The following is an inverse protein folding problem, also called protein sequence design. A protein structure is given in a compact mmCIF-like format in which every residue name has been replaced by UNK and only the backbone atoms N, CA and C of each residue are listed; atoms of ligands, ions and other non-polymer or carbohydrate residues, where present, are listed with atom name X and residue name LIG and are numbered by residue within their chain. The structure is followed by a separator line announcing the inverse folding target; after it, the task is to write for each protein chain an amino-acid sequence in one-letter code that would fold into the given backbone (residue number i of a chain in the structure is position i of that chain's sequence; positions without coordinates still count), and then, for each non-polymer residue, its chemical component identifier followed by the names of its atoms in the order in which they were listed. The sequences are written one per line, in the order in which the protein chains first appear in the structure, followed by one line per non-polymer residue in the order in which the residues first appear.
data_IF_751017761072
#
_entry.id   IF_751017761072
#
_cell.length_a   1.000
_cell.length_b   1.000
_cell.length_c   1.000
_cell.angle_alpha   90.00
_cell.angle_beta   90.00
_cell.angle_gamma   90.00
#
_symmetry.space_group_name_H-M   'P 1'
#
loop_
_entity.id
_entity.type
_entity.pdbx_description
1 polymer ?
#
# COMPACT_ATOMS: atom_id res chain seq x y z
N UNK A 1 11.52 -18.04 -65.27
CA UNK A 1 11.82 -16.75 -65.28
C UNK A 1 12.74 -16.80 -66.53
N UNK A 2 12.83 -16.16 -67.70
CA UNK A 2 14.03 -15.98 -68.71
C UNK A 2 14.66 -14.80 -68.05
N UNK A 3 16.24 -15.13 -67.32
CA UNK A 3 17.33 -14.23 -66.54
C UNK A 3 17.55 -13.06 -68.48
N UNK A 4 17.33 -11.69 -68.10
CA UNK A 4 17.96 -11.32 -69.41
C UNK A 4 18.98 -10.73 -68.65
N UNK A 5 20.32 -10.56 -69.72
CA UNK A 5 21.56 -10.03 -69.28
C UNK A 5 21.56 -8.31 -68.89
N UNK A 6 21.60 -7.60 -68.47
CA UNK A 6 21.77 -6.15 -68.39
C UNK A 6 22.66 -5.69 -69.47
N UNK A 7 22.53 -4.74 -70.22
CA UNK A 7 23.70 -4.16 -71.10
C UNK A 7 25.16 -3.90 -70.77
N UNK A 8 25.68 -3.07 -69.22
CA UNK A 8 26.48 -3.22 -68.71
C UNK A 8 27.15 -4.54 -68.55
N UNK A 9 26.86 -5.89 -68.32
CA UNK A 9 27.09 -7.02 -67.79
C UNK A 9 27.46 -7.89 -69.26
N UNK A 10 27.33 -7.10 -70.20
CA UNK A 10 28.05 -7.47 -72.19
C UNK A 10 28.71 -7.30 -71.82
N UNK A 11 29.49 -6.23 -71.47
CA UNK A 11 30.66 -5.88 -71.73
C UNK A 11 32.01 -6.49 -71.08
N UNK A 12 31.49 -6.90 -69.91
CA UNK A 12 32.59 -7.73 -69.05
C UNK A 12 33.03 -9.53 -69.94
N UNK A 13 33.83 -9.65 -70.07
CA UNK A 13 33.87 -10.90 -70.63
C UNK A 13 33.59 -12.79 -70.10
N UNK A 14 33.09 -12.24 -68.54
CA UNK A 14 32.78 -13.16 -68.27
C UNK A 14 31.16 -13.17 -67.31
N UNK A 15 30.41 -12.92 -67.69
CA UNK A 15 29.40 -12.21 -66.74
C UNK A 15 28.23 -13.38 -66.67
N UNK A 16 28.21 -13.99 -68.01
CA UNK A 16 27.82 -15.06 -67.98
C UNK A 16 28.05 -16.55 -66.97
N UNK A 17 29.17 -16.60 -66.68
CA UNK A 17 29.94 -17.75 -65.91
C UNK A 17 29.83 -17.51 -64.02
N UNK A 18 30.02 -16.25 -64.08
CA UNK A 18 30.10 -15.09 -62.49
C UNK A 18 28.57 -14.77 -61.81
N UNK A 19 27.83 -15.12 -62.96
CA UNK A 19 25.92 -14.55 -62.31
C UNK A 19 25.95 -15.80 -61.18
N UNK A 20 25.40 -15.40 -60.20
CA UNK A 20 24.42 -15.82 -58.99
C UNK A 20 23.29 -15.29 -58.40
N UNK A 21 22.32 -16.17 -58.50
CA UNK A 21 21.12 -15.84 -58.14
C UNK A 21 20.84 -16.19 -56.68
N UNK A 22 20.74 -15.38 -56.12
CA UNK A 22 20.74 -15.38 -55.04
C UNK A 22 19.66 -15.02 -53.96
N UNK A 23 18.29 -16.04 -54.19
CA UNK A 23 16.73 -16.05 -54.00
C UNK A 23 16.26 -15.97 -52.56
N UNK A 24 16.38 -14.48 -51.80
CA UNK A 24 16.01 -14.49 -50.02
C UNK A 24 14.67 -14.47 -50.30
N UNK A 25 14.18 -15.49 -49.43
CA UNK A 25 13.25 -15.36 -49.14
C UNK A 25 13.22 -15.08 -47.25
N UNK A 26 12.45 -13.39 -47.35
CA UNK A 26 12.79 -12.94 -45.99
C UNK A 26 11.82 -13.88 -44.72
N UNK A 27 12.46 -14.17 -43.67
CA UNK A 27 11.30 -15.26 -43.38
C UNK A 27 10.16 -14.23 -42.29
N UNK A 28 9.15 -14.95 -42.62
CA UNK A 28 7.97 -13.85 -41.82
C UNK A 28 7.95 -13.86 -40.42
N UNK A 29 8.67 -12.59 -40.01
CA UNK A 29 8.69 -11.91 -38.27
C UNK A 29 7.36 -12.55 -37.47
N UNK A 30 8.10 -13.49 -36.76
CA UNK A 30 7.42 -13.82 -35.71
C UNK A 30 6.71 -12.58 -34.96
N UNK A 31 5.13 -12.74 -35.17
CA UNK A 31 4.30 -11.39 -34.86
C UNK A 31 4.88 -11.75 -33.35
N UNK A 32 5.28 -11.07 -33.17
CA UNK A 32 5.49 -10.45 -31.47
C UNK A 32 4.35 -10.52 -30.93
N UNK A 33 4.18 -11.59 -30.32
CA UNK A 33 2.57 -11.94 -29.59
C UNK A 33 2.94 -10.36 -28.76
N UNK A 34 2.65 -9.10 -29.01
CA UNK A 34 2.37 -8.08 -28.04
C UNK A 34 2.23 -8.85 -26.84
N UNK A 35 2.61 -8.92 -25.73
CA UNK A 35 2.50 -9.35 -24.56
C UNK A 35 1.25 -8.67 -24.27
N UNK A 36 -0.22 -9.53 -24.24
CA UNK A 36 -1.44 -9.49 -24.84
C UNK A 36 -1.55 -8.93 -23.77
N UNK A 37 -1.85 -7.62 -23.00
CA UNK A 37 -2.86 -7.40 -22.22
C UNK A 37 -3.97 -7.18 -22.35
N UNK A 38 -4.38 -7.89 -23.77
CA UNK A 38 -5.82 -8.37 -23.79
C UNK A 38 -6.03 -9.89 -22.65
N UNK A 39 -6.55 -9.59 -21.56
CA UNK A 39 -7.20 -10.92 -21.03
C UNK A 39 -8.52 -10.84 -21.47
N UNK A 40 -8.39 -11.43 -22.69
CA UNK A 40 -9.91 -12.03 -22.90
C UNK A 40 -9.99 -13.42 -22.42
N UNK A 41 -10.26 -13.68 -21.37
CA UNK A 41 -9.72 -15.10 -20.78
C UNK A 41 -10.88 -15.78 -21.69
N UNK A 42 -11.02 -16.90 -22.24
CA UNK A 42 -11.76 -18.11 -22.21
C UNK A 42 -11.54 -18.46 -20.57
N UNK A 43 -13.37 -18.54 -20.24
CA UNK A 43 -13.56 -18.72 -18.57
C UNK A 43 -12.86 -20.56 -18.39
N UNK A 44 -11.98 -21.20 -18.94
CA UNK A 44 -11.18 -22.26 -18.50
C UNK A 44 -11.29 -22.85 -16.96
N UNK A 45 -12.72 -23.73 -16.94
CA UNK A 45 -12.99 -23.89 -15.35
C UNK A 45 -11.47 -25.05 -14.50
N UNK A 46 -10.84 -23.97 -14.48
CA UNK A 46 -9.78 -25.44 -13.48
C UNK A 46 -9.99 -25.67 -12.50
N UNK A 47 -10.44 -27.05 -13.14
CA UNK A 47 -10.54 -27.69 -11.82
C UNK A 47 -9.48 -27.66 -10.66
N UNK A 48 -9.41 -27.02 -9.48
CA UNK A 48 -8.80 -26.69 -8.29
C UNK A 48 -8.28 -27.97 -7.85
N UNK A 49 -6.84 -28.18 -7.99
CA UNK A 49 -6.63 -29.85 -7.49
C UNK A 49 -6.04 -29.12 -6.24
N UNK A 50 -6.84 -29.93 -5.35
CA UNK A 50 -6.41 -29.70 -3.80
C UNK A 50 -4.84 -28.91 -3.79
N UNK A 51 -4.57 -27.66 -3.72
CA UNK A 51 -3.31 -27.00 -3.68
C UNK A 51 -3.79 -25.92 -2.62
N UNK A 52 -2.88 -26.31 -1.43
CA UNK A 52 -2.98 -25.23 -0.24
C UNK A 52 -3.28 -23.94 -0.41
N UNK A 53 -4.92 -23.49 -0.74
CA UNK A 53 -5.04 -22.33 -1.06
C UNK A 53 -4.13 -21.08 -0.34
N UNK A 54 -2.74 -20.48 -1.54
CA UNK A 54 -1.89 -19.00 -1.00
C UNK A 54 -2.93 -18.60 -0.75
N UNK A 55 -3.25 -17.34 0.20
CA UNK A 55 -4.46 -16.25 0.75
C UNK A 55 -3.84 -15.37 -0.25
N UNK A 56 -2.28 -14.85 -0.45
CA UNK A 56 -1.80 -13.88 -1.16
C UNK A 56 -2.60 -13.85 -2.30
N UNK A 57 -1.66 -15.19 -3.00
CA UNK A 57 -2.53 -15.55 -4.28
C UNK A 57 -3.87 -14.93 -4.71
N UNK A 58 -5.08 -15.92 -4.35
CA UNK A 58 -6.09 -15.52 -3.84
C UNK A 58 -6.42 -13.47 -3.88
N UNK A 59 -5.50 -13.42 -3.14
CA UNK A 59 -5.99 -11.62 -2.80
C UNK A 59 -5.62 -11.10 -4.07
N UNK A 60 -4.54 -11.13 -4.75
CA UNK A 60 -3.90 -11.15 -6.38
C UNK A 60 -5.10 -11.12 -7.32
N UNK A 61 -4.95 -12.08 -7.33
CA UNK A 61 -6.20 -12.88 -8.65
C UNK A 61 -7.55 -12.03 -8.53
N UNK A 62 -8.58 -12.40 -7.12
CA UNK A 62 -9.58 -10.80 -6.47
C UNK A 62 -9.46 -9.28 -6.66
N UNK A 63 -8.43 -8.76 -6.35
CA UNK A 63 -7.94 -7.73 -7.12
C UNK A 63 -7.47 -7.74 -8.67
N UNK A 64 -7.09 -8.25 -9.16
CA UNK A 64 -6.91 -8.31 -10.75
C UNK A 64 -8.71 -8.45 -11.17
N UNK A 65 -9.25 -9.22 -10.85
CA UNK A 65 -10.77 -9.59 -11.14
C UNK A 65 -11.06 -8.08 -11.31
N UNK A 66 -11.13 -7.64 -9.97
CA UNK A 66 -11.99 -6.12 -9.45
C UNK A 66 -11.58 -5.05 -10.69
N UNK A 67 -10.45 -4.77 -11.10
CA UNK A 67 -9.65 -4.00 -12.00
C UNK A 67 -10.49 -4.33 -13.13
N UNK A 68 -10.68 -5.30 -13.45
CA UNK A 68 -11.12 -5.64 -15.07
C UNK A 68 -12.53 -4.71 -15.41
N UNK A 69 -13.07 -4.63 -13.92
CA UNK A 69 -14.57 -4.27 -14.22
C UNK A 69 -14.49 -2.67 -14.02
N UNK A 70 -13.32 -1.87 -14.16
CA UNK A 70 -13.65 -0.45 -13.78
C UNK A 70 -13.64 0.32 -15.15
N UNK A 71 -13.78 1.80 -15.30
CA UNK A 71 -13.77 2.29 -16.79
C UNK A 71 -12.52 2.49 -16.68
N UNK A 72 -12.14 3.16 -18.11
CA UNK A 72 -10.60 3.07 -18.63
C UNK A 72 -9.72 4.21 -17.64
N UNK A 73 -9.96 5.06 -17.25
CA UNK A 73 -8.99 5.73 -16.58
C UNK A 73 -8.46 5.46 -15.34
N UNK A 74 -9.62 5.01 -14.33
CA UNK A 74 -9.51 3.57 -13.13
C UNK A 74 -8.84 3.08 -13.54
N UNK A 75 -9.11 2.16 -14.42
CA UNK A 75 -8.40 0.65 -14.43
C UNK A 75 -7.05 1.18 -14.91
N UNK A 76 -6.17 2.39 -15.36
CA UNK A 76 -5.53 2.27 -15.41
C UNK A 76 -4.59 2.47 -14.03
N UNK A 77 -5.19 3.75 -13.42
CA UNK A 77 -4.90 4.20 -12.29
C UNK A 77 -4.83 2.97 -10.93
N UNK A 78 -5.96 2.08 -11.10
CA UNK A 78 -5.81 0.62 -10.30
C UNK A 78 -4.71 -0.11 -10.82
N UNK A 79 -4.30 -0.48 -12.09
CA UNK A 79 -3.31 -1.27 -12.69
C UNK A 79 -1.72 -0.91 -12.07
N UNK A 80 -1.48 0.69 -11.91
CA UNK A 80 -0.42 1.83 -11.33
C UNK A 80 -0.24 0.70 -10.07
N UNK A 81 -1.38 1.33 -9.16
CA UNK A 81 -1.54 1.07 -7.88
C UNK A 81 -1.15 -0.39 -7.40
N UNK A 82 -1.46 -1.29 -8.28
CA UNK A 82 -1.36 -2.85 -8.02
C UNK A 82 0.16 -2.99 -8.28
N UNK A 83 0.62 -2.45 -9.50
CA UNK A 83 2.10 -2.72 -10.00
C UNK A 83 2.88 -1.91 -8.44
N UNK A 84 2.83 -1.12 -8.31
CA UNK A 84 3.27 -0.69 -6.65
C UNK A 84 3.64 -0.85 -5.66
N UNK A 85 2.19 -1.22 -5.38
CA UNK A 85 2.06 -2.71 -4.52
C UNK A 85 2.84 -3.94 -4.57
N UNK A 86 3.22 -4.18 -5.67
CA UNK A 86 4.17 -5.55 -5.99
C UNK A 86 5.41 -5.26 -6.21
N UNK A 87 6.36 -3.76 -6.10
CA UNK A 87 7.36 -3.53 -5.79
C UNK A 87 7.66 -2.11 -6.58
N UNK A 88 7.01 -2.23 -8.14
CA UNK A 88 7.10 -0.88 -8.97
C UNK A 88 7.40 -0.07 -8.69
N UNK A 89 8.40 0.91 -9.06
CA UNK A 89 8.80 1.97 -8.70
C UNK A 89 7.44 2.70 -9.40
N UNK A 90 6.80 3.90 -8.33
CA UNK A 90 5.44 4.80 -8.81
C UNK A 90 5.95 5.87 -9.64
N UNK A 91 5.10 6.62 -10.58
CA UNK A 91 5.24 7.38 -12.04
C UNK A 91 5.93 8.92 -11.28
N UNK A 92 6.53 9.38 -11.71
CA UNK A 92 6.93 10.51 -11.75
C UNK A 92 5.37 11.84 -11.36
N UNK A 93 5.72 12.38 -10.48
CA UNK A 93 4.93 13.22 -9.81
C UNK A 93 5.26 14.26 -10.60
N UNK A 94 4.10 15.48 -10.88
CA UNK A 94 4.41 16.39 -11.81
C UNK A 94 5.08 17.81 -10.76
N UNK A 95 5.70 18.96 -11.78
CA UNK A 95 6.43 19.78 -10.91
C UNK A 95 5.58 20.84 -10.11
N UNK A 96 5.21 20.82 -9.05
CA UNK A 96 4.43 22.32 -8.85
C UNK A 96 4.93 22.85 -7.83
N UNK A 97 5.11 24.26 -7.56
CA UNK A 97 5.40 24.86 -6.67
C UNK A 97 5.80 24.53 -5.45
N UNK A 98 6.73 25.04 -4.51
CA UNK A 98 6.34 24.76 -3.51
C UNK A 98 5.62 24.98 -2.40
N UNK A 99 5.53 26.51 -2.40
CA UNK A 99 4.61 27.23 -1.71
C UNK A 99 2.85 26.72 -1.79
N UNK A 100 2.53 25.96 -3.29
CA UNK A 100 1.47 25.47 -3.43
C UNK A 100 1.48 23.81 -2.97
N UNK A 101 2.25 23.13 -3.29
CA UNK A 101 2.44 21.90 -2.68
C UNK A 101 1.78 22.06 -1.16
N UNK A 102 2.88 22.88 -0.34
CA UNK A 102 2.58 23.26 1.10
C UNK A 102 1.04 23.44 1.53
N UNK A 103 0.62 24.23 0.79
CA UNK A 103 -1.09 24.45 0.94
C UNK A 103 -2.06 23.43 0.58
N UNK A 104 -1.66 22.35 -0.44
CA UNK A 104 -2.43 21.61 -1.05
C UNK A 104 -1.93 20.14 0.16
N UNK A 105 -1.16 19.85 0.73
CA UNK A 105 -0.60 19.44 2.00
C UNK A 105 -1.72 19.79 3.38
N UNK A 106 -1.34 20.75 3.80
CA UNK A 106 -2.17 21.25 4.91
C UNK A 106 -3.46 21.37 4.68
N UNK A 107 -3.82 21.17 3.07
CA UNK A 107 -5.83 21.00 3.12
C UNK A 107 -5.71 19.24 3.52
N UNK A 108 -5.35 18.73 2.44
CA UNK A 108 -5.52 17.15 2.56
C UNK A 108 -5.18 16.32 4.37
N UNK A 109 -4.35 17.12 5.11
CA UNK A 109 -4.36 16.47 6.27
C UNK A 109 -5.54 17.06 7.45
N UNK A 110 -5.81 18.40 6.72
CA UNK A 110 -7.41 18.71 7.61
C UNK A 110 -8.43 18.14 6.99
N UNK A 111 -8.58 17.61 5.59
CA UNK A 111 -9.92 16.95 5.41
C UNK A 111 -9.87 15.43 5.70
N UNK A 112 -8.56 14.81 5.96
CA UNK A 112 -8.34 13.38 6.55
C UNK A 112 -8.67 13.31 7.92
N UNK A 113 -8.36 14.72 9.03
CA UNK A 113 -8.65 14.80 10.50
C UNK A 113 -10.28 14.74 10.14
N UNK A 114 -11.28 15.68 9.34
CA UNK A 114 -12.40 15.66 9.32
C UNK A 114 -13.02 14.74 8.86
N UNK A 115 -12.40 13.82 8.29
CA UNK A 115 -13.38 12.62 7.93
C UNK A 115 -13.22 11.65 8.83
N UNK A 116 -11.38 11.47 9.83
CA UNK A 116 -11.83 10.84 10.95
C UNK A 116 -12.85 10.79 11.77
N UNK A 117 -13.20 12.01 12.18
CA UNK A 117 -13.81 12.49 13.05
C UNK A 117 -15.25 12.01 12.67
N UNK A 118 -15.60 12.31 10.88
CA UNK A 118 -17.02 11.73 10.71
C UNK A 118 -16.99 10.45 10.93
N UNK A 119 -16.36 9.50 10.35
CA UNK A 119 -16.19 7.91 10.67
C UNK A 119 -16.49 7.79 11.91
N UNK A 120 -15.67 8.00 13.00
CA UNK A 120 -15.62 8.02 14.51
C UNK A 120 -16.79 8.62 15.09
N UNK A 121 -17.69 9.35 14.80
CA UNK A 121 -18.90 9.83 14.89
C UNK A 121 -20.08 8.67 14.50
N UNK A 122 -20.10 8.17 13.02
CA UNK A 122 -21.11 7.27 12.66
C UNK A 122 -20.65 5.70 13.30
N UNK A 123 -19.89 5.60 13.65
CA UNK A 123 -19.55 4.19 15.04
C UNK A 123 -20.00 4.46 16.40
N UNK A 124 -21.44 3.79 16.11
CA UNK A 124 -22.25 3.95 17.68
C UNK A 124 -21.56 3.05 18.48
N UNK A 125 -20.34 2.18 18.38
CA UNK A 125 -19.77 1.80 19.34
C UNK A 125 -18.56 2.40 19.59
N UNK A 126 -18.73 3.99 20.36
CA UNK A 126 -18.12 4.81 20.92
C UNK A 126 -17.70 4.47 22.24
N UNK A 127 -17.90 2.68 22.95
CA UNK A 127 -17.67 2.38 24.03
C UNK A 127 -16.81 3.51 24.83
N UNK A 128 -16.99 4.15 26.00
CA UNK A 128 -16.98 5.07 26.92
C UNK A 128 -15.52 4.61 27.15
N UNK A 129 -14.50 4.22 26.63
CA UNK A 129 -12.68 3.96 26.92
C UNK A 129 -12.50 5.33 26.73
N UNK A 130 -12.72 5.97 28.23
CA UNK A 130 -11.42 7.40 28.49
C UNK A 130 -10.09 6.34 28.77
N UNK A 131 -9.55 6.72 27.42
CA UNK A 131 -8.15 6.65 27.51
C UNK A 131 -7.59 6.88 28.81
N UNK A 132 -7.13 5.56 29.39
CA UNK A 132 -6.39 5.72 30.54
C UNK A 132 -5.06 6.20 30.41
N UNK A 133 -5.02 6.87 31.09
CA UNK A 133 -3.78 8.35 30.83
C UNK A 133 -2.97 7.11 31.43
N UNK A 134 -1.54 6.77 30.90
CA UNK A 134 -0.54 5.97 31.50
C UNK A 134 -0.46 6.69 32.34
N UNK A 135 -0.26 6.03 33.80
CA UNK A 135 -0.03 6.65 34.70
C UNK A 135 1.54 6.81 34.67
N UNK A 136 2.28 7.97 34.74
CA UNK A 136 3.18 8.53 34.97
C UNK A 136 3.51 7.77 35.96
N UNK A 137 4.61 7.03 36.38
CA UNK A 137 5.39 5.94 37.25
C UNK A 137 6.51 7.45 38.22
N UNK A 138 5.86 8.42 38.56
CA UNK A 138 6.28 9.63 39.43
C UNK A 138 6.11 9.27 41.05
N UNK A 139 7.26 9.21 41.45
CA UNK A 139 6.95 9.36 43.62
C UNK A 139 5.91 9.90 44.04
N UNK A 140 5.34 11.05 43.46
CA UNK A 140 4.13 11.76 43.44
C UNK A 140 2.66 11.35 43.47
N UNK A 141 2.75 10.63 42.55
CA UNK A 141 1.28 9.66 42.33
C UNK A 141 1.35 8.37 43.39
N UNK A 142 2.43 8.06 43.89
CA UNK A 142 2.47 6.98 45.14
C UNK A 142 2.11 7.74 46.08
N UNK A 143 3.03 8.95 46.47
CA UNK A 143 2.56 10.11 47.66
C UNK A 143 0.41 10.41 47.90
N UNK A 144 0.32 10.27 46.14
CA UNK A 144 -1.44 10.45 46.33
C UNK A 144 -2.41 9.74 46.97
N UNK A 145 -2.18 8.55 47.74
CA UNK A 145 -3.07 7.91 48.25
C UNK A 145 -2.62 8.23 49.81
N UNK A 146 -1.40 8.38 50.35
CA UNK A 146 -1.18 9.01 51.62
C UNK A 146 -1.00 10.22 51.65
N UNK A 147 -2.43 10.84 52.27
CA UNK A 147 -2.99 12.67 52.37
C UNK A 147 -1.70 13.29 53.09
N UNK A 148 -1.60 14.67 52.57
CA UNK A 148 -0.38 15.13 52.70
C UNK A 148 -0.93 15.48 54.51
N UNK A 149 -0.35 15.02 55.60
CA UNK A 149 -0.40 15.23 57.02
C UNK A 149 0.72 16.46 56.98
N UNK A 150 0.04 17.71 57.45
CA UNK A 150 0.00 18.90 57.45
C UNK A 150 0.94 18.96 59.05
N UNK A 151 1.73 19.71 59.31
CA UNK A 151 2.59 20.01 60.23
C UNK A 151 1.77 20.51 61.30
N UNK A 152 0.75 21.34 61.71
CA UNK A 152 -0.07 21.71 62.78
C UNK A 152 -0.66 19.95 63.28
N UNK A 153 -1.11 19.13 62.43
CA UNK A 153 -1.56 18.03 63.35
C UNK A 153 -0.48 17.06 63.90
N UNK A 154 0.51 16.92 63.51
CA UNK A 154 1.72 16.51 64.40
C UNK A 154 2.20 16.94 65.85
N UNK A 155 1.33 18.01 66.31
CA UNK A 155 1.88 18.96 67.70
C UNK A 155 0.97 18.49 68.61
N UNK A 156 -0.61 17.64 68.55
CA UNK A 156 -1.09 17.61 69.70
C UNK A 156 -1.30 16.18 70.48
N UNK A 157 -0.22 15.71 70.21
CA UNK A 157 -0.39 14.28 71.15
C UNK A 157 1.08 14.30 72.07
N UNK A 158 1.28 15.66 73.25
CA UNK A 158 1.78 15.16 74.19
C UNK A 158 1.33 14.81 75.59
N UNK A 159 0.20 13.84 75.72
CA UNK A 159 -0.71 13.81 76.66
C UNK A 159 -0.62 12.25 77.21
N UNK A 160 0.28 11.70 78.51
CA UNK A 160 0.53 10.65 78.44
C UNK A 160 -0.70 9.41 79.17
N UNK A 161 -0.51 8.41 79.10
CA UNK A 161 -1.79 7.79 79.55
C UNK A 161 -2.50 7.52 80.92
N UNK A 162 -4.11 8.22 81.47
CA UNK A 162 -4.19 7.88 82.51
C UNK A 162 -5.04 6.63 82.87
N UNK A 163 -4.61 5.78 83.83
CA UNK A 163 -4.77 4.65 83.79
C UNK A 163 -6.42 4.70 84.68
N UNK A 164 -7.26 3.82 84.05
CA UNK A 164 -8.23 3.95 84.73
C UNK A 164 -8.62 2.26 85.81
N UNK A 165 -8.71 2.18 86.79
CA UNK A 165 -8.85 1.24 87.52
C UNK A 165 -10.59 0.68 87.34
N UNK A 166 -10.49 -0.59 87.45
CA UNK A 166 -11.75 -1.93 87.59
C UNK A 166 -12.14 -1.74 88.77
N UNK A 167 -13.67 -1.67 88.63
CA UNK A 167 -14.44 -2.01 90.03
C UNK A 167 -14.94 -3.06 89.35
N UNK A 168 -14.76 -4.47 89.90
CA UNK A 168 -15.61 -5.64 90.64
C UNK A 168 -17.04 -4.81 91.22
N UNK A 169 -18.26 -5.49 90.70
CA UNK A 169 -19.46 -6.35 91.37
C UNK A 169 -20.55 -6.52 90.06
#
# INVERSE_FOLDING_TARGET
MSFVLTKAALALKNAESNFQFVKFESYKRKKKQAADTGDAGTIDRVSIPNKKLDLKKVRHEVMKFGISGFDATKKEEAKIALAVSLGAKPPKREYINYKELMQKRKQEKQKEKDDKQAMHSKTVLQTAGKKKKKLQNDVGHFLSGYGKVQKKELKKDNSGPKKQKKKLL
#
